data_IF_358832213666
#
_entry.id   IF_358832213666
#
_cell.length_a   1.000
_cell.length_b   1.000
_cell.length_c   1.000
_cell.angle_alpha   90.00
_cell.angle_beta   90.00
_cell.angle_gamma   90.00
#
_symmetry.space_group_name_H-M   'P 1'
#
loop_
_entity.id
_entity.type
_entity.pdbx_description
1 polymer ?
#
# COMPACT_ATOMS: atom_id res chain seq x y z
N UNK A 1 20.65 48.01 61.31
CA UNK A 1 21.52 46.61 60.86
C UNK A 1 20.35 45.79 61.16
N UNK A 2 19.75 45.23 59.52
CA UNK A 2 18.92 44.32 60.14
C UNK A 2 19.19 42.91 60.69
N UNK A 3 19.11 42.33 61.50
CA UNK A 3 19.49 41.15 62.25
C UNK A 3 18.93 40.01 61.06
N UNK A 4 19.05 39.42 60.02
CA UNK A 4 18.30 38.48 59.33
C UNK A 4 18.68 37.11 60.13
N UNK A 5 17.78 36.62 60.81
CA UNK A 5 17.68 35.46 61.08
C UNK A 5 18.22 34.24 59.93
N UNK A 6 19.17 33.70 60.15
CA UNK A 6 20.09 32.63 59.35
C UNK A 6 19.27 31.35 58.52
N UNK A 7 18.12 31.15 59.56
CA UNK A 7 16.87 30.02 59.87
C UNK A 7 16.19 30.15 58.39
N UNK A 8 15.82 31.54 58.10
CA UNK A 8 15.37 31.70 57.04
C UNK A 8 15.69 31.93 55.53
N UNK A 9 16.82 33.08 55.89
CA UNK A 9 17.88 33.44 54.79
C UNK A 9 18.37 32.30 54.03
N UNK A 10 18.80 31.56 54.31
CA UNK A 10 19.82 30.18 54.10
C UNK A 10 19.11 29.64 52.85
N UNK A 11 17.81 28.86 53.26
CA UNK A 11 16.89 28.25 52.22
C UNK A 11 16.46 29.26 51.00
N UNK A 12 16.35 30.15 51.45
CA UNK A 12 15.47 31.37 50.34
C UNK A 12 16.84 31.65 49.33
N UNK A 13 18.21 31.44 49.84
CA UNK A 13 19.22 31.76 49.17
C UNK A 13 19.19 30.54 47.77
N UNK A 14 18.93 30.02 48.23
CA UNK A 14 19.29 28.14 47.30
C UNK A 14 17.76 28.45 46.86
N UNK A 15 16.20 28.24 47.46
CA UNK A 15 15.02 28.30 46.49
C UNK A 15 15.28 29.04 45.28
N UNK A 16 15.79 30.29 45.34
CA UNK A 16 15.31 31.30 44.17
C UNK A 16 15.72 30.59 43.23
N UNK A 17 16.89 30.46 43.20
CA UNK A 17 17.51 29.96 42.06
C UNK A 17 17.33 29.16 41.48
N UNK A 18 16.99 28.06 41.70
CA UNK A 18 16.88 26.81 41.71
C UNK A 18 15.09 26.75 40.92
N UNK A 19 14.59 27.04 41.38
CA UNK A 19 13.07 27.85 40.95
C UNK A 19 13.25 28.57 39.48
N UNK A 20 13.99 29.31 39.71
CA UNK A 20 14.31 30.12 38.35
C UNK A 20 14.61 29.24 37.21
N UNK A 21 16.01 28.36 37.35
CA UNK A 21 16.21 27.60 36.37
C UNK A 21 15.69 26.76 36.04
N UNK A 22 14.78 25.86 36.85
CA UNK A 22 13.64 24.63 36.66
C UNK A 22 12.63 25.54 35.93
N UNK A 23 11.99 26.73 36.35
CA UNK A 23 11.45 27.48 35.52
C UNK A 23 11.28 27.54 34.63
N UNK A 24 12.50 28.35 33.99
CA UNK A 24 13.01 28.49 32.81
C UNK A 24 13.04 27.21 31.97
N UNK A 25 13.89 26.51 32.45
CA UNK A 25 14.11 24.99 31.79
C UNK A 25 12.96 24.40 31.33
N UNK A 26 11.96 24.25 32.18
CA UNK A 26 10.43 23.82 32.07
C UNK A 26 9.53 24.43 30.87
N UNK A 27 9.75 25.94 30.72
CA UNK A 27 9.04 27.03 30.33
C UNK A 27 9.70 26.74 28.63
N UNK A 28 11.15 26.75 28.56
CA UNK A 28 11.93 26.87 27.22
C UNK A 28 11.43 24.87 26.78
N UNK A 29 11.45 23.95 28.06
CA UNK A 29 11.04 22.58 27.11
C UNK A 29 9.00 22.63 26.52
N UNK A 30 8.65 23.02 27.46
CA UNK A 30 7.55 23.12 26.84
C UNK A 30 7.23 24.33 25.54
N UNK A 31 7.78 25.35 25.06
CA UNK A 31 7.89 25.59 23.63
C UNK A 31 8.30 24.94 22.73
N UNK A 32 9.78 24.48 22.81
CA UNK A 32 10.41 23.20 21.67
C UNK A 32 9.51 22.12 22.03
N UNK A 33 9.07 21.36 22.88
CA UNK A 33 7.51 20.82 22.79
C UNK A 33 7.25 20.46 21.81
N UNK A 34 5.94 21.94 21.56
CA UNK A 34 5.01 22.62 20.76
C UNK A 34 5.66 22.16 19.53
N UNK A 35 6.37 22.80 19.33
CA UNK A 35 7.51 23.00 17.35
C UNK A 35 7.59 21.42 17.34
N UNK A 36 8.42 21.15 18.47
CA UNK A 36 8.81 19.43 17.61
C UNK A 36 7.71 18.81 17.32
N UNK A 37 6.52 18.71 18.34
CA UNK A 37 5.10 17.95 18.01
C UNK A 37 4.30 18.36 16.83
N UNK A 38 4.21 19.50 16.55
CA UNK A 38 3.50 19.98 15.71
C UNK A 38 4.07 19.85 14.11
N UNK A 39 5.72 20.11 13.63
CA UNK A 39 6.17 19.75 13.11
C UNK A 39 6.19 18.12 12.76
N UNK A 40 5.99 17.71 13.39
CA UNK A 40 6.15 16.23 13.65
C UNK A 40 5.08 15.31 13.19
N UNK A 41 3.96 15.85 13.83
CA UNK A 41 2.54 15.29 13.22
C UNK A 41 2.13 16.07 12.01
N UNK A 42 2.66 16.97 11.18
CA UNK A 42 2.28 17.58 9.95
C UNK A 42 3.19 16.97 8.85
N UNK A 43 4.49 16.14 9.57
CA UNK A 43 5.63 15.87 7.98
C UNK A 43 4.91 14.20 8.51
N UNK A 44 4.67 13.66 9.31
CA UNK A 44 4.20 12.02 9.18
C UNK A 44 3.09 12.15 8.87
N UNK A 45 2.23 13.14 8.43
CA UNK A 45 0.30 12.63 7.71
C UNK A 45 0.88 13.03 6.16
N UNK A 46 2.14 13.88 6.15
CA UNK A 46 2.48 13.81 4.45
C UNK A 46 3.01 13.54 3.86
N UNK A 47 3.86 12.91 4.48
CA UNK A 47 4.59 11.85 3.80
C UNK A 47 3.92 10.37 3.71
N UNK A 48 3.21 9.98 5.11
CA UNK A 48 2.16 8.85 5.04
C UNK A 48 1.31 8.95 3.56
N UNK A 49 0.31 10.25 3.43
CA UNK A 49 -0.21 10.42 2.15
C UNK A 49 0.29 10.07 1.10
N UNK A 50 1.52 10.61 0.97
CA UNK A 50 2.15 10.56 -0.57
C UNK A 50 2.40 8.78 -0.67
N UNK A 51 3.02 8.21 0.66
CA UNK A 51 2.63 6.96 0.28
C UNK A 51 2.00 6.08 0.37
N UNK A 52 0.76 6.53 0.58
CA UNK A 52 -0.44 5.41 0.18
C UNK A 52 -1.01 6.09 -1.26
N UNK A 53 -0.40 6.88 -1.66
CA UNK A 53 -0.66 7.93 -3.15
C UNK A 53 0.16 6.88 -4.16
N UNK A 54 1.08 6.78 -3.89
CA UNK A 54 2.35 6.17 -5.19
C UNK A 54 2.25 4.63 -4.80
N UNK A 55 1.45 3.84 -3.69
CA UNK A 55 1.38 2.63 -3.78
C UNK A 55 -0.11 2.31 -4.67
N UNK A 56 -1.23 3.46 -4.08
CA UNK A 56 -1.96 3.22 -5.06
C UNK A 56 -2.25 3.36 -6.07
N UNK A 57 -1.04 4.57 -7.11
CA UNK A 57 -0.74 4.44 -8.18
C UNK A 57 0.09 3.37 -8.84
N UNK A 58 0.89 2.83 -8.34
CA UNK A 58 1.59 1.48 -9.42
C UNK A 58 0.85 0.70 -8.70
N UNK A 59 -1.09 0.20 -7.96
CA UNK A 59 -1.49 -0.50 -8.06
C UNK A 59 -1.80 -0.76 -8.93
N UNK A 60 -2.61 0.56 -9.53
CA UNK A 60 -3.48 1.04 -10.45
C UNK A 60 -2.91 0.73 -12.12
N UNK A 61 -1.54 1.32 -12.19
CA UNK A 61 -0.88 1.49 -13.52
C UNK A 61 -0.46 0.17 -14.25
N UNK A 62 -0.48 -0.62 -12.76
CA UNK A 62 0.32 -2.05 -13.89
C UNK A 62 -1.06 -2.57 -14.35
N UNK A 63 -1.87 -2.85 -13.49
CA UNK A 63 -3.03 -3.33 -14.61
C UNK A 63 -3.40 -2.80 -16.05
N UNK A 64 -3.50 -1.71 -16.19
CA UNK A 64 -3.95 -1.12 -16.70
C UNK A 64 -3.27 -0.46 -18.04
N UNK A 65 -1.90 -0.97 -17.89
CA UNK A 65 -0.41 -1.02 -18.48
C UNK A 65 -0.33 -2.40 -19.15
N UNK A 66 -1.14 -3.71 -18.64
CA UNK A 66 -1.15 -5.07 -18.81
C UNK A 66 -2.20 -5.04 -19.55
N UNK A 67 -3.16 -4.44 -19.48
CA UNK A 67 -4.72 -4.23 -20.21
C UNK A 67 -4.22 -4.08 -22.27
N UNK A 68 -3.53 -2.97 -22.07
CA UNK A 68 -3.11 -2.39 -22.86
C UNK A 68 -2.14 -3.50 -24.00
N UNK A 69 -1.47 -3.99 -23.19
CA UNK A 69 -0.29 -4.50 -23.68
C UNK A 69 -0.83 -6.09 -24.11
N UNK A 70 -1.69 -6.76 -23.89
CA UNK A 70 -2.34 -7.61 -23.81
C UNK A 70 -3.52 -7.45 -25.01
N UNK A 71 -4.23 -6.01 -25.16
CA UNK A 71 -5.07 -6.13 -26.11
C UNK A 71 -3.95 -5.43 -28.23
N UNK A 72 -3.02 -5.20 -27.43
CA UNK A 72 -2.27 -4.90 -28.98
C UNK A 72 -1.76 -6.01 -29.15
N UNK A 73 -1.14 -6.75 -28.52
CA UNK A 73 -0.58 -8.77 -28.44
C UNK A 73 -1.60 -9.39 -29.71
N UNK A 74 -3.04 -9.24 -29.06
CA UNK A 74 -4.24 -9.61 -29.51
C UNK A 74 -4.23 -8.94 -31.45
N UNK A 75 -4.18 -7.97 -31.46
CA UNK A 75 -4.42 -7.10 -32.42
C UNK A 75 -3.20 -7.36 -33.60
N UNK A 76 -2.18 -7.75 -32.53
CA UNK A 76 -0.55 -7.98 -33.67
C UNK A 76 -0.95 -9.38 -34.21
N UNK A 77 -2.04 -10.32 -33.35
CA UNK A 77 -1.73 -11.66 -33.74
C UNK A 77 -1.01 -12.52 -33.24
N UNK A 78 0.01 -12.00 -31.63
CA UNK A 78 0.58 -12.54 -31.21
C UNK A 78 -0.06 -13.36 -29.79
N UNK A 79 -1.40 -12.87 -29.70
CA UNK A 79 -2.11 -13.86 -28.95
C UNK A 79 -3.33 -14.33 -30.01
N UNK A 80 -3.65 -15.76 -29.94
CA UNK A 80 -4.53 -16.51 -31.39
C UNK A 80 -5.42 -16.64 -30.10
N UNK A 81 -6.46 -15.99 -30.18
CA UNK A 81 -7.73 -15.99 -29.51
C UNK A 81 -8.79 -17.48 -29.95
N UNK A 82 -8.35 -17.92 -31.07
CA UNK A 82 -8.63 -19.53 -31.92
C UNK A 82 -8.51 -20.66 -31.09
N UNK A 83 -7.29 -20.09 -30.42
CA UNK A 83 -6.26 -21.12 -29.52
C UNK A 83 -6.97 -21.09 -27.66
N UNK A 84 -7.68 -20.95 -27.03
CA UNK A 84 -7.77 -20.83 -26.02
C UNK A 84 -6.80 -21.21 -25.20
N UNK A 85 -6.40 -22.24 -25.42
CA UNK A 85 -5.04 -22.90 -24.39
C UNK A 85 -3.74 -22.25 -24.30
N UNK A 86 -3.70 -21.30 -25.35
CA UNK A 86 -2.61 -20.43 -25.61
C UNK A 86 -2.75 -19.03 -24.70
N UNK A 87 -3.63 -18.47 -25.21
CA UNK A 87 -4.26 -17.67 -24.02
C UNK A 87 -4.05 -17.78 -22.53
N UNK A 88 -5.01 -19.31 -22.12
CA UNK A 88 -4.62 -19.45 -20.90
C UNK A 88 -3.25 -19.60 -20.47
N UNK A 89 -2.38 -20.15 -21.27
CA UNK A 89 -1.04 -20.02 -20.40
C UNK A 89 -0.50 -18.51 -20.88
N UNK A 90 -0.57 -17.94 -21.21
CA UNK A 90 0.35 -16.53 -21.59
C UNK A 90 0.14 -15.76 -20.05
N UNK A 91 -1.86 -15.93 -20.02
CA UNK A 91 -1.82 -15.08 -18.45
C UNK A 91 -1.66 -15.77 -17.83
N UNK A 92 -1.35 -17.13 -17.47
CA UNK A 92 -0.89 -17.99 -16.40
C UNK A 92 0.69 -17.51 -16.28
N UNK A 93 1.46 -17.09 -17.57
CA UNK A 93 3.04 -16.82 -17.05
C UNK A 93 3.35 -15.08 -16.90
N UNK A 94 1.77 -14.19 -17.22
CA UNK A 94 1.76 -12.62 -17.31
C UNK A 94 1.66 -13.00 -15.30
N UNK A 95 0.39 -13.64 -14.97
CA UNK A 95 -0.05 -13.43 -13.51
C UNK A 95 1.14 -13.97 -12.51
N UNK A 96 2.15 -14.96 -13.03
CA UNK A 96 3.45 -15.51 -12.66
C UNK A 96 4.43 -14.72 -12.15
N UNK A 97 4.53 -13.81 -13.37
CA UNK A 97 5.31 -12.65 -13.19
C UNK A 97 5.07 -11.21 -12.43
N UNK A 98 3.84 -11.20 -12.46
CA UNK A 98 2.92 -9.56 -12.01
C UNK A 98 2.75 -9.85 -10.37
N UNK A 99 3.44 -10.03 -9.76
CA UNK A 99 2.69 -10.67 -8.41
C UNK A 99 1.55 -9.02 -7.83
N UNK A 100 1.59 -8.12 -8.01
CA UNK A 100 0.98 -7.38 -7.99
C UNK A 100 -0.74 -7.49 -9.24
N UNK A 101 -0.63 -8.54 -10.10
CA UNK A 101 -2.02 -9.04 -10.66
C UNK A 101 -2.91 -10.56 -9.97
N UNK A 102 -3.78 -10.18 -9.52
CA UNK A 102 -4.69 -11.64 -8.65
C UNK A 102 -5.23 -12.65 -9.96
N UNK A 103 -5.74 -11.66 -10.90
CA UNK A 103 -5.75 -12.53 -12.36
C UNK A 103 -6.30 -11.47 -13.29
N UNK A 104 -6.17 -12.16 -14.58
CA UNK A 104 -6.41 -12.01 -15.92
C UNK A 104 -7.57 -12.51 -16.75
N UNK A 105 -8.75 -12.01 -16.75
CA UNK A 105 -9.79 -12.49 -17.65
C UNK A 105 -9.92 -12.36 -19.05
N UNK A 106 -10.98 -12.54 -19.57
CA UNK A 106 -10.88 -12.18 -21.16
C UNK A 106 -12.07 -13.08 -21.74
N UNK A 107 -13.75 -12.10 -21.92
CA UNK A 107 -14.76 -12.21 -22.37
C UNK A 107 -14.81 -12.60 -24.10
N UNK A 108 -15.09 -13.73 -24.32
CA UNK A 108 -15.61 -13.51 -25.90
C UNK A 108 -16.74 -13.25 -26.21
N UNK A 109 -17.45 -12.32 -27.06
CA UNK A 109 -17.90 -11.33 -27.46
C UNK A 109 -18.61 -12.59 -27.97
N UNK A 110 -18.68 -13.43 -29.25
CA UNK A 110 -19.63 -14.37 -29.79
C UNK A 110 -20.09 -14.90 -29.20
N UNK A 111 -19.76 -15.88 -28.58
CA UNK A 111 -20.11 -17.35 -27.70
C UNK A 111 -20.82 -16.75 -26.24
N UNK A 112 -20.28 -15.33 -25.68
CA UNK A 112 -20.38 -15.37 -24.28
C UNK A 112 -19.36 -16.16 -23.55
N UNK A 113 -18.80 -16.73 -23.78
CA UNK A 113 -17.68 -17.55 -23.00
C UNK A 113 -16.49 -16.80 -22.35
N UNK A 114 -16.20 -16.80 -20.65
CA UNK A 114 -15.15 -15.93 -20.06
C UNK A 114 -14.10 -17.23 -20.27
N UNK A 115 -12.63 -16.99 -20.47
CA UNK A 115 -11.78 -17.50 -19.76
C UNK A 115 -10.66 -16.62 -18.58
N UNK A 116 -10.59 -17.49 -17.49
CA UNK A 116 -9.97 -16.39 -16.34
C UNK A 116 -8.65 -17.37 -16.01
N UNK A 117 -7.50 -16.61 -15.70
CA UNK A 117 -6.29 -17.20 -15.18
C UNK A 117 -6.23 -16.52 -13.66
N UNK A 118 -6.08 -17.20 -12.62
CA UNK A 118 -6.31 -15.99 -10.98
C UNK A 118 -5.38 -17.09 -10.40
N UNK A 119 -4.94 -16.44 -9.31
CA UNK A 119 -3.63 -16.20 -8.18
C UNK A 119 -4.64 -16.82 -6.69
N UNK A 120 -5.05 -17.77 -6.49
CA UNK A 120 -5.69 -18.18 -5.31
C UNK A 120 -5.44 -18.13 -4.00
N UNK A 121 -5.56 -17.74 -2.92
CA UNK A 121 -5.18 -17.83 -1.50
C UNK A 121 -4.32 -18.38 -0.96
N UNK A 122 -4.07 -19.38 -1.74
CA UNK A 122 -2.81 -20.67 -0.86
C UNK A 122 -1.93 -20.38 -2.19
N UNK A 123 -1.61 -19.64 -2.67
CA UNK A 123 -0.45 -19.24 -4.08
C UNK A 123 -0.78 -20.16 -5.39
N UNK A 124 -1.55 -21.15 -5.17
CA UNK A 124 -1.55 -21.91 -6.73
C UNK A 124 -2.36 -21.07 -7.98
N UNK A 125 -2.42 -21.95 -8.78
CA UNK A 125 -3.40 -21.02 -10.11
C UNK A 125 -4.49 -21.47 -10.21
N UNK A 126 -5.42 -21.15 -10.81
CA UNK A 126 -6.73 -21.53 -11.19
C UNK A 126 -6.74 -21.36 -12.32
N UNK A 127 -7.30 -22.06 -13.55
CA UNK A 127 -7.94 -21.37 -14.66
C UNK A 127 -9.44 -21.67 -14.99
N UNK A 128 -10.33 -20.65 -14.52
CA UNK A 128 -11.39 -20.49 -14.92
C UNK A 128 -12.03 -20.66 -16.37
N UNK A 129 -13.07 -21.47 -16.88
CA UNK A 129 -13.94 -21.09 -17.98
C UNK A 129 -15.37 -20.99 -17.16
N UNK A 130 -16.01 -20.50 -18.04
CA UNK A 130 -17.49 -20.06 -18.17
C UNK A 130 -17.59 -19.82 -19.29
N UNK A 131 -19.07 -20.64 -19.90
CA UNK A 131 -19.69 -20.50 -20.89
C UNK A 131 -21.14 -21.57 -21.08
N UNK A 132 -21.81 -21.03 -21.88
CA UNK A 132 -23.52 -21.32 -21.91
C UNK A 132 -23.78 -22.79 -21.25
N UNK A 133 -22.62 -23.66 -21.45
CA UNK A 133 -22.90 -25.26 -20.97
C UNK A 133 -22.06 -25.40 -19.44
N UNK A 134 -21.63 -24.09 -18.72
CA UNK A 134 -21.25 -24.55 -17.73
C UNK A 134 -22.01 -23.62 -16.81
N UNK A 135 -22.88 -24.34 -15.82
CA UNK A 135 -24.15 -23.59 -14.61
C UNK A 135 -22.99 -22.83 -13.61
N UNK A 136 -21.86 -23.14 -13.38
CA UNK A 136 -20.56 -23.56 -12.39
C UNK A 136 -19.44 -23.18 -13.68
N UNK A 137 -18.39 -22.07 -13.10
CA UNK A 137 -17.16 -21.85 -13.23
C UNK A 137 -16.27 -23.09 -13.18
N UNK A 138 -15.84 -23.83 -14.30
CA UNK A 138 -15.02 -25.17 -14.08
C UNK A 138 -13.66 -24.31 -13.68
N UNK A 139 -12.82 -24.41 -12.45
CA UNK A 139 -11.75 -24.34 -11.95
C UNK A 139 -10.71 -25.57 -11.83
N UNK A 140 -10.06 -25.55 -12.82
CA UNK A 140 -8.82 -26.51 -12.94
C UNK A 140 -7.74 -25.43 -12.35
N UNK A 141 -6.95 -26.53 -11.40
CA UNK A 141 -5.58 -25.70 -10.79
C UNK A 141 -4.69 -26.50 -11.80
N UNK A 142 -3.98 -24.73 -11.94
CA UNK A 142 -2.60 -25.45 -12.76
C UNK A 142 -1.38 -25.56 -11.75
N UNK A 143 -0.75 -27.28 -12.11
CA UNK A 143 0.03 -27.35 -11.50
C UNK A 143 1.27 -26.71 -11.67
N UNK A 144 2.09 -26.58 -10.58
CA UNK A 144 3.22 -25.88 -11.12
C UNK A 144 4.19 -25.67 -12.12
#
# INVERSE_FOLDING_TARGET
MVAISIRKTVPLMILVPLLTYVGLTGWLAVLNGKRTVNDLSALNSRTLNQQIKDRLKDYLETPALLNQFNADAIQLGEIDLQKPDSLSRQFLAEVRLLDKVDGIEFGYASTGAVRSVMRLENHSFALAVADASTQFVKVLLCDR
#
